data_IF_633597470254
#
_entry.id   IF_633597470254
#
_cell.length_a   1.000
_cell.length_b   1.000
_cell.length_c   1.000
_cell.angle_alpha   90.00
_cell.angle_beta   90.00
_cell.angle_gamma   90.00
#
_symmetry.space_group_name_H-M   'P 1'
#
loop_
_entity.id
_entity.type
_entity.pdbx_description
1 polymer ?
#
# COMPACT_ATOMS: atom_id res chain seq x y z
N UNK A 1 -27.68 -54.13 -37.65
CA UNK A 1 -27.90 -52.12 -38.05
C UNK A 1 -28.57 -51.81 -36.94
N UNK A 2 -28.03 -50.88 -35.72
CA UNK A 2 -27.21 -49.60 -35.80
C UNK A 2 -26.50 -49.42 -34.92
N UNK A 3 -25.14 -48.98 -34.61
CA UNK A 3 -24.66 -48.83 -33.72
C UNK A 3 -24.84 -47.75 -33.27
N UNK A 4 -24.53 -47.48 -31.75
CA UNK A 4 -23.94 -45.79 -31.45
C UNK A 4 -25.14 -45.32 -30.01
N UNK A 5 -24.88 -45.75 -28.93
CA UNK A 5 -24.62 -44.30 -27.78
C UNK A 5 -23.93 -44.69 -26.82
N UNK A 6 -22.52 -44.91 -27.00
CA UNK A 6 -21.49 -44.83 -25.70
C UNK A 6 -21.64 -42.70 -25.28
N UNK A 7 -22.05 -42.39 -24.20
CA UNK A 7 -21.22 -41.41 -23.53
C UNK A 7 -21.64 -41.19 -21.94
N UNK A 8 -21.01 -41.47 -21.20
CA UNK A 8 -20.27 -40.55 -19.99
C UNK A 8 -21.07 -39.86 -19.54
N UNK A 9 -21.98 -40.47 -18.73
CA UNK A 9 -22.84 -38.94 -17.04
C UNK A 9 -22.01 -39.07 -15.73
N UNK A 10 -21.86 -37.64 -15.52
CA UNK A 10 -21.17 -37.54 -14.16
C UNK A 10 -20.22 -36.94 -14.25
N UNK A 11 -19.29 -36.36 -14.48
CA UNK A 11 -18.36 -35.45 -14.06
C UNK A 11 -18.34 -35.48 -12.57
N UNK A 12 -17.01 -35.33 -12.16
CA UNK A 12 -16.59 -35.13 -10.71
C UNK A 12 -17.58 -33.54 -10.32
N UNK A 13 -18.07 -33.58 -9.07
CA UNK A 13 -17.92 -32.34 -8.21
C UNK A 13 -16.80 -32.26 -7.37
N UNK A 14 -16.15 -31.79 -7.76
CA UNK A 14 -14.64 -31.62 -6.77
C UNK A 14 -15.19 -29.76 -6.45
N UNK A 15 -15.91 -29.92 -5.17
CA UNK A 15 -16.19 -29.08 -4.26
C UNK A 15 -14.85 -27.99 -3.72
N UNK A 16 -14.18 -27.41 -4.70
CA UNK A 16 -13.56 -26.23 -3.82
C UNK A 16 -13.98 -26.02 -2.80
N UNK A 17 -13.31 -26.50 -1.61
CA UNK A 17 -13.85 -25.70 -0.35
C UNK A 17 -12.32 -24.49 -0.11
N UNK A 18 -12.35 -23.59 -1.17
CA UNK A 18 -11.61 -22.52 -0.40
C UNK A 18 -11.78 -21.76 1.13
N UNK A 19 -10.41 -22.54 1.46
CA UNK A 19 -10.46 -22.23 3.27
C UNK A 19 -9.96 -20.70 2.84
N UNK A 20 -10.33 -20.24 2.84
CA UNK A 20 -9.70 -18.06 3.57
C UNK A 20 -9.37 -18.43 4.96
N UNK A 21 -7.93 -18.89 5.02
CA UNK A 21 -7.68 -18.68 6.52
C UNK A 21 -7.31 -16.87 6.08
N UNK A 22 -8.10 -16.15 7.19
CA UNK A 22 -7.85 -14.46 7.21
C UNK A 22 -6.59 -14.86 7.92
N UNK A 23 -5.58 -14.41 7.48
CA UNK A 23 -4.47 -14.01 7.82
C UNK A 23 -4.58 -12.76 8.94
N UNK A 24 -3.76 -12.57 9.58
CA UNK A 24 -4.09 -11.26 10.83
C UNK A 24 -3.52 -10.00 9.58
N UNK A 25 -3.78 -8.96 9.50
CA UNK A 25 -3.65 -8.03 8.20
C UNK A 25 -1.85 -7.76 8.86
N UNK A 26 -0.92 -8.19 7.47
CA UNK A 26 0.33 -7.67 7.94
C UNK A 26 -0.01 -6.08 7.98
N UNK A 27 0.70 -5.77 8.91
CA UNK A 27 0.92 -3.84 8.97
C UNK A 27 1.29 -3.18 7.74
N UNK A 28 0.89 -3.18 6.95
CA UNK A 28 0.73 -2.39 5.31
C UNK A 28 -0.37 -2.03 4.68
N UNK A 29 -0.23 -0.63 3.77
CA UNK A 29 -0.85 -0.40 3.03
C UNK A 29 -0.26 -0.37 1.47
N UNK A 30 -0.67 -0.49 0.43
CA UNK A 30 -0.74 -0.38 -0.88
C UNK A 30 -1.82 0.28 -1.50
N UNK A 31 -1.07 1.39 -2.07
CA UNK A 31 -1.47 1.89 -2.94
C UNK A 31 -1.25 2.20 -4.60
N UNK A 32 -1.88 2.04 -5.71
CA UNK A 32 -1.39 1.69 -7.40
C UNK A 32 -2.36 2.62 -7.91
N UNK A 33 -1.75 3.60 -8.55
CA UNK A 33 -1.96 4.52 -9.56
C UNK A 33 -3.40 4.83 -9.05
N UNK A 34 -2.93 5.99 -8.03
CA UNK A 34 -4.10 6.46 -7.28
C UNK A 34 -3.81 7.88 -7.90
N UNK A 35 -5.41 8.10 -8.44
CA UNK A 35 -5.89 9.98 -8.43
C UNK A 35 -6.62 10.53 -7.22
N UNK A 36 -6.14 11.73 -7.00
CA UNK A 36 -6.38 12.58 -6.04
C UNK A 36 -5.71 12.66 -4.68
N UNK A 37 -6.27 12.34 -3.29
CA UNK A 37 -5.65 13.57 -2.25
C UNK A 37 -5.55 11.67 -1.45
N UNK A 38 -4.37 11.51 -1.02
CA UNK A 38 -3.85 10.62 0.03
C UNK A 38 -3.00 11.21 1.26
N UNK A 39 -3.81 10.89 2.35
CA UNK A 39 -2.92 12.01 3.56
C UNK A 39 -2.88 10.35 4.48
N UNK A 40 -1.46 10.11 5.06
CA UNK A 40 -1.33 8.93 5.71
C UNK A 40 -0.47 9.52 7.22
N UNK A 41 -0.96 9.19 8.51
CA UNK A 41 -0.12 9.35 9.33
C UNK A 41 -0.12 7.78 9.97
N UNK A 42 1.70 7.71 10.18
CA UNK A 42 2.06 6.18 10.40
C UNK A 42 3.40 6.22 11.17
N UNK A 43 3.61 5.10 11.81
CA UNK A 43 5.34 5.03 11.49
C UNK A 43 5.73 3.47 10.68
N UNK A 44 6.97 3.46 10.60
CA UNK A 44 7.55 2.65 9.59
C UNK A 44 8.28 2.80 8.19
N UNK A 45 8.26 1.98 7.88
CA UNK A 45 8.77 2.34 6.24
C UNK A 45 7.87 3.08 5.59
N UNK A 46 8.01 3.75 4.17
CA UNK A 46 7.28 4.13 3.08
C UNK A 46 7.89 4.12 2.22
N UNK A 47 7.52 3.94 0.84
CA UNK A 47 7.96 4.40 -0.23
C UNK A 47 7.22 4.55 -1.24
N UNK A 48 7.56 5.95 -1.62
CA UNK A 48 5.92 6.05 -3.06
C UNK A 48 6.52 6.70 -4.34
N UNK A 49 5.79 6.84 -5.21
CA UNK A 49 6.01 7.97 -6.23
C UNK A 49 4.73 8.51 -6.65
N UNK A 50 4.95 9.76 -7.19
CA UNK A 50 3.47 10.59 -8.03
C UNK A 50 4.16 10.60 -9.47
N UNK A 51 3.28 10.59 -10.31
CA UNK A 51 3.79 10.94 -11.65
C UNK A 51 3.67 12.50 -11.99
N UNK A 52 2.73 12.76 -11.47
CA UNK A 52 2.04 14.75 -11.71
C UNK A 52 1.49 14.80 -10.50
N UNK A 53 2.21 15.85 -9.58
CA UNK A 53 1.24 16.20 -8.35
C UNK A 53 2.21 17.17 -7.50
N UNK A 54 1.95 17.13 -6.01
CA UNK A 54 2.55 17.66 -5.08
C UNK A 54 2.53 16.64 -4.18
N UNK A 55 3.69 16.33 -3.08
CA UNK A 55 4.13 15.79 -1.98
C UNK A 55 4.13 16.68 -0.71
N UNK A 56 3.89 16.15 0.58
CA UNK A 56 4.39 17.00 1.39
C UNK A 56 4.56 15.87 2.98
N UNK A 57 5.47 15.91 2.97
CA UNK A 57 6.01 14.79 3.96
C UNK A 57 6.67 15.44 5.63
N UNK A 58 6.12 15.30 6.67
CA UNK A 58 5.95 15.82 7.47
C UNK A 58 7.22 14.53 8.69
N UNK A 59 7.70 14.67 9.13
CA UNK A 59 8.76 13.54 10.50
C UNK A 59 8.61 14.59 11.61
N UNK A 60 7.44 13.37 12.06
CA UNK A 60 7.25 13.52 13.41
C UNK A 60 7.76 13.02 14.60
N UNK A 61 9.00 12.17 14.57
CA UNK A 61 10.12 12.15 15.10
C UNK A 61 11.46 12.64 14.29
N UNK A 62 12.09 14.05 14.70
CA UNK A 62 13.10 14.47 13.83
C UNK A 62 14.20 14.35 14.95
N UNK A 63 13.90 13.92 16.04
CA UNK A 63 15.41 13.35 16.65
C UNK A 63 16.07 12.02 16.63
N UNK A 64 15.42 10.98 15.85
CA UNK A 64 15.36 9.83 15.46
C UNK A 64 16.71 9.80 14.25
N UNK A 65 17.18 8.73 13.51
CA UNK A 65 18.08 8.88 12.85
C UNK A 65 17.84 8.82 11.33
N UNK A 66 16.35 8.51 11.19
CA UNK A 66 15.49 8.49 10.16
C UNK A 66 15.19 9.95 9.63
N UNK A 67 15.16 9.88 8.12
CA UNK A 67 15.44 11.53 7.90
C UNK A 67 14.27 10.93 6.30
N UNK A 68 13.24 11.31 6.06
CA UNK A 68 12.64 11.54 4.49
C UNK A 68 13.66 12.02 3.17
N UNK A 69 13.11 10.96 2.40
CA UNK A 69 14.22 11.67 1.25
C UNK A 69 13.40 12.05 -0.27
N UNK A 70 13.61 13.01 -0.61
CA UNK A 70 12.42 13.13 -1.96
C UNK A 70 13.51 13.49 -3.20
N UNK A 71 13.11 13.02 -4.48
CA UNK A 71 14.40 13.54 -5.39
C UNK A 71 14.22 14.89 -5.62
N UNK A 72 15.85 15.13 -5.75
CA UNK A 72 15.96 16.71 -5.69
C UNK A 72 15.78 17.67 -5.00
N UNK A 73 14.72 16.82 -3.89
CA UNK A 73 15.17 17.97 -2.52
C UNK A 73 15.85 17.42 -1.47
N UNK A 74 16.51 18.48 -0.98
CA UNK A 74 17.32 18.68 0.41
C UNK A 74 16.53 17.91 1.41
N UNK A 75 17.23 17.24 2.23
CA UNK A 75 16.62 16.59 3.89
C UNK A 75 16.27 17.47 4.48
N UNK A 76 15.01 17.58 4.97
CA UNK A 76 14.34 18.14 6.21
C UNK A 76 13.59 17.83 7.18
N UNK A 77 12.85 18.46 8.16
CA UNK A 77 11.85 18.05 8.92
C UNK A 77 10.62 18.42 8.13
N UNK A 78 10.53 19.06 7.48
CA UNK A 78 9.29 19.24 6.56
C UNK A 78 9.85 19.12 4.83
N UNK A 79 9.51 18.36 4.22
CA UNK A 79 9.64 18.38 2.81
C UNK A 79 8.31 18.43 1.67
N UNK A 80 8.76 19.65 1.20
CA UNK A 80 6.96 19.64 0.09
C UNK A 80 8.02 19.61 -1.41
N UNK A 81 7.24 19.39 -2.48
CA UNK A 81 7.60 20.35 -3.86
C UNK A 81 6.04 19.62 -4.80
N UNK A 82 6.46 20.40 -5.24
CA UNK A 82 5.14 20.20 -6.58
C UNK A 82 5.72 19.86 -7.90
N UNK A 83 5.20 18.76 -8.90
CA UNK A 83 6.48 18.21 -9.89
C UNK A 83 5.60 17.22 -10.69
N UNK A 84 6.72 16.60 -11.39
CA UNK A 84 6.54 15.45 -12.36
C UNK A 84 7.34 14.49 -11.60
N UNK A 85 6.94 13.30 -12.15
CA UNK A 85 7.96 11.84 -11.28
C UNK A 85 8.92 12.34 -10.06
N UNK A 86 8.19 12.65 -9.09
CA UNK A 86 8.42 12.57 -8.18
C UNK A 86 8.50 11.37 -7.10
N UNK A 87 9.69 11.09 -6.30
CA UNK A 87 10.03 9.58 -6.08
C UNK A 87 10.19 10.45 -4.63
N UNK A 88 9.45 9.23 -3.61
CA UNK A 88 9.89 9.78 -2.23
C UNK A 88 10.16 8.32 -1.33
N UNK A 89 10.89 8.43 -0.44
CA UNK A 89 11.46 7.31 0.82
C UNK A 89 11.30 7.94 2.24
N UNK A 90 10.72 7.17 3.19
CA UNK A 90 10.97 7.30 4.60
C UNK A 90 11.28 6.07 5.20
N UNK A 91 12.45 5.98 5.74
CA UNK A 91 13.31 5.02 6.00
C UNK A 91 13.01 4.46 7.40
N UNK A 92 12.04 5.35 8.20
CA UNK A 92 11.70 4.91 9.58
C UNK A 92 11.18 5.70 10.25
N UNK A 93 10.75 5.74 11.52
CA UNK A 93 10.16 7.06 12.20
C UNK A 93 8.74 7.18 12.47
N UNK A 94 8.47 8.01 12.40
CA UNK A 94 6.69 8.34 12.70
C UNK A 94 6.60 9.72 11.81
N UNK A 95 5.74 9.61 10.71
CA UNK A 95 5.39 10.57 9.73
C UNK A 95 4.15 10.99 9.52
N UNK A 96 3.63 12.18 9.27
CA UNK A 96 2.86 12.61 8.05
C UNK A 96 3.04 12.37 6.65
N UNK A 97 2.61 12.49 5.71
CA UNK A 97 2.52 12.87 4.36
C UNK A 97 0.70 12.63 3.38
N UNK A 98 1.15 13.68 2.86
CA UNK A 98 0.06 14.00 1.93
C UNK A 98 0.77 14.61 0.48
N UNK A 99 -0.15 12.93 -0.12
CA UNK A 99 0.41 13.20 -1.60
C UNK A 99 -1.19 13.90 -2.32
N UNK A 100 -1.16 14.54 -3.20
CA UNK A 100 -2.16 14.95 -4.13
C UNK A 100 -1.47 14.97 -5.59
N UNK A 101 -2.81 14.37 -6.73
CA UNK A 101 -2.60 14.05 -8.09
C UNK A 101 -2.76 12.86 -8.75
N UNK A 102 -2.20 12.37 -9.84
CA UNK A 102 -2.40 11.13 -10.67
C UNK A 102 -0.87 10.56 -10.62
N UNK A 103 -1.10 8.77 -10.72
CA UNK A 103 -0.33 8.11 -10.71
C UNK A 103 0.40 8.18 -9.35
N UNK A 104 -0.55 8.08 -8.00
CA UNK A 104 0.29 7.80 -6.69
C UNK A 104 0.07 6.30 -6.47
N UNK A 105 1.60 5.99 -6.01
CA UNK A 105 1.73 4.92 -5.85
C UNK A 105 2.47 4.98 -4.90
N UNK A 106 2.17 3.99 -3.69
CA UNK A 106 2.66 4.02 -2.35
C UNK A 106 2.52 2.86 -1.61
N UNK A 107 4.10 2.28 -1.20
CA UNK A 107 3.72 1.29 0.06
C UNK A 107 4.23 1.53 0.88
N UNK A 108 3.28 1.28 2.09
CA UNK A 108 3.99 1.65 3.56
C UNK A 108 3.64 0.69 4.20
N UNK A 109 4.74 0.33 5.26
CA UNK A 109 5.01 -1.27 6.12
C UNK A 109 4.97 -0.36 7.61
N UNK A 110 4.36 -0.96 8.85
CA UNK A 110 4.50 -0.76 9.99
C UNK A 110 2.95 -0.66 10.12
N UNK A 111 2.37 0.74 11.00
CA UNK A 111 0.94 0.57 11.62
C UNK A 111 0.66 2.27 11.50
N UNK A 112 -0.34 2.60 11.07
CA UNK A 112 -0.68 3.89 10.21
C UNK A 112 -2.48 3.92 10.36
N UNK A 113 -2.80 5.16 9.77
CA UNK A 113 -4.28 5.27 9.38
C UNK A 113 -4.02 6.38 8.15
N UNK A 114 -4.95 5.82 6.73
CA UNK A 114 -4.94 6.57 5.53
C UNK A 114 -6.27 7.40 5.78
N UNK A 115 -6.12 8.34 5.06
CA UNK A 115 -7.52 9.07 4.47
C UNK A 115 -7.18 9.51 2.65
N UNK A 116 -8.23 8.83 1.94
CA UNK A 116 -7.99 8.12 0.20
C UNK A 116 -9.14 9.44 0.50
N UNK A 117 -9.48 10.29 -0.77
CA UNK A 117 -10.15 10.85 -1.83
C UNK A 117 -10.00 10.82 -2.81
N UNK A 118 -10.38 9.80 -3.54
CA UNK A 118 -10.72 9.71 -5.04
C UNK A 118 -10.94 10.16 -5.52
N UNK A 119 -10.37 11.02 -6.58
CA UNK A 119 -10.46 11.36 -8.13
C UNK A 119 -10.98 10.92 -9.16
N UNK A 120 -12.04 10.16 -9.63
CA UNK A 120 -11.84 9.05 -11.21
C UNK A 120 -11.83 9.54 -12.15
N UNK A 121 -11.10 9.60 -13.07
CA UNK A 121 -10.77 9.35 -14.62
C UNK A 121 -12.20 9.83 -15.54
N UNK A 122 -12.16 9.74 -16.75
CA UNK A 122 -12.72 9.81 -17.36
C UNK A 122 -13.37 8.25 -17.76
N UNK A 123 -12.70 7.32 -17.24
CA UNK A 123 -13.20 5.67 -16.99
C UNK A 123 -14.10 5.61 -16.29
N UNK A 124 -13.70 6.20 -15.17
CA UNK A 124 -14.46 6.18 -13.46
C UNK A 124 -13.22 5.58 -12.75
N UNK A 125 -12.41 4.91 -12.98
CA UNK A 125 -11.20 4.65 -12.15
C UNK A 125 -10.67 6.17 -11.63
N UNK A 126 -9.99 4.87 -10.37
CA UNK A 126 -9.39 6.24 -9.35
C UNK A 126 -8.07 5.48 -9.08
N UNK A 127 -7.57 4.01 -9.68
CA UNK A 127 -6.56 3.45 -8.70
C UNK A 127 -7.08 2.33 -7.63
N UNK A 128 -6.57 1.48 -7.17
CA UNK A 128 -6.69 0.88 -6.31
C UNK A 128 -6.07 0.80 -4.90
N UNK A 129 -6.42 -0.16 -3.92
CA UNK A 129 -5.58 0.10 -2.40
C UNK A 129 -5.41 -1.50 -1.83
N UNK A 130 -4.56 -1.82 -0.98
CA UNK A 130 -4.60 -2.98 -0.41
C UNK A 130 -4.38 -3.05 1.08
N UNK A 131 -4.64 -3.46 2.48
CA UNK A 131 -4.39 -3.61 3.20
C UNK A 131 -3.89 -4.97 3.89
N UNK A 132 -2.62 -4.78 4.48
CA UNK A 132 -2.16 -6.19 4.24
C UNK A 132 -1.94 -7.45 3.10
N UNK A 133 -2.65 -8.36 3.49
CA UNK A 133 -3.01 -9.25 2.47
C UNK A 133 -4.16 -9.52 1.46
N UNK A 134 -4.75 -8.20 2.32
CA UNK A 134 -6.59 -8.27 1.47
C UNK A 134 -6.14 -8.25 0.07
N UNK A 135 -7.39 -8.79 -0.76
CA UNK A 135 -7.07 -8.15 -2.05
C UNK A 135 -7.36 -6.71 -2.60
N UNK A 136 -6.96 -5.93 -3.56
CA UNK A 136 -6.80 -4.76 -4.27
C UNK A 136 -7.89 -4.60 -4.32
N UNK A 137 -8.62 -3.24 -3.67
CA UNK A 137 -9.93 -2.57 -4.13
C UNK A 137 -9.67 -1.24 -4.65
N UNK A 138 -11.03 -0.82 -5.08
CA UNK A 138 -10.81 0.14 -6.29
C UNK A 138 -10.93 1.72 -4.59
N UNK A 139 -10.14 3.05 -5.17
CA UNK A 139 -9.86 4.09 -4.70
C UNK A 139 -11.23 4.49 -4.52
N UNK A 140 -11.66 5.07 -2.84
CA UNK A 140 -12.85 5.58 -2.93
C UNK A 140 -13.17 6.55 -3.57
N UNK A 141 -14.84 6.77 -4.15
CA UNK A 141 -14.88 7.98 -4.69
C UNK A 141 -15.32 9.27 -3.83
N UNK A 142 -15.21 9.62 -2.61
CA UNK A 142 -15.44 9.98 -1.15
C UNK A 142 -14.67 10.03 -0.24
N UNK A 143 -14.38 10.43 0.74
CA UNK A 143 -13.23 10.41 1.30
C UNK A 143 -13.49 8.91 2.96
N UNK A 144 -12.99 8.23 2.19
CA UNK A 144 -12.71 6.92 3.20
C UNK A 144 -11.39 7.20 3.91
N UNK A 145 -11.79 6.72 5.64
CA UNK A 145 -10.51 6.41 6.83
C UNK A 145 -10.45 5.20 6.79
N UNK A 146 -9.32 4.57 6.48
CA UNK A 146 -8.66 3.55 6.99
C UNK A 146 -7.78 3.17 8.12
N UNK A 147 -7.45 2.09 8.59
CA UNK A 147 -6.54 1.92 9.25
C UNK A 147 -5.70 0.44 9.01
N UNK A 148 -4.42 0.71 9.02
CA UNK A 148 -3.51 -0.80 8.95
C UNK A 148 -2.72 -0.89 10.33
N UNK A 149 -2.81 -1.98 10.77
CA UNK A 149 -2.29 -2.07 11.97
C UNK A 149 -1.03 -2.64 12.10
N UNK A 150 -0.48 -2.88 13.03
CA UNK A 150 1.12 -3.22 13.56
C UNK A 150 1.03 -5.02 12.51
N UNK A 151 2.30 -4.74 11.91
CA UNK A 151 2.44 -6.19 11.25
C UNK A 151 2.48 -7.04 12.95
N UNK A 152 1.93 -7.95 13.62
CA UNK A 152 2.45 -8.71 14.87
C UNK A 152 3.30 -9.81 13.87
N UNK A 153 3.93 -9.94 12.63
CA UNK A 153 5.16 -10.94 12.50
C UNK A 153 6.37 -10.47 13.60
N UNK A 154 6.54 -10.55 14.13
CA UNK A 154 8.02 -10.74 14.84
C UNK A 154 9.42 -10.83 14.20
N UNK A 155 10.03 -9.67 14.57
CA UNK A 155 11.34 -9.25 13.79
C UNK A 155 12.43 -10.66 13.45
N UNK A 156 12.75 -10.87 12.21
CA UNK A 156 13.62 -12.10 12.26
C UNK A 156 14.63 -12.38 12.98
N UNK A 157 14.51 -13.43 13.80
CA UNK A 157 15.34 -14.02 14.99
C UNK A 157 16.89 -13.84 14.35
N UNK A 158 17.65 -12.76 14.90
CA UNK A 158 18.79 -12.76 14.36
C UNK A 158 19.75 -13.99 14.24
N UNK A 159 19.66 -14.73 12.98
CA UNK A 159 20.52 -15.69 13.18
C UNK A 159 22.16 -15.68 13.88
N UNK A 160 21.86 -15.14 15.37
CA UNK A 160 23.54 -14.92 15.86
C UNK A 160 24.43 -15.41 16.14
N UNK A 161 25.36 -15.62 14.86
CA UNK A 161 27.00 -16.43 15.08
C UNK A 161 26.94 -18.01 15.45
N UNK A 162 27.61 -18.41 14.37
CA UNK A 162 28.31 -19.57 14.68
C UNK A 162 29.09 -18.93 15.17
N UNK A 163 29.59 -18.97 16.33
CA UNK A 163 31.24 -18.88 16.53
C UNK A 163 31.91 -19.57 16.35
N UNK A 164 33.09 -19.77 15.30
CA UNK A 164 34.01 -20.56 15.37
C UNK A 164 34.39 -21.71 16.74
#
# INVERSE_FOLDING_TARGET
MRLAALALAALALSASTAVGGRNAPTGSLSLEDGRGIVKIVGRGVLVGRIDRGSLEIQDLSPADQWSPRVNGVPRGKVVGLRGQNVLFFVPGGRYRIVARGEGISISARGAGQAVIDGEPDATGAAGTFAIGDDAPQPLPQTRLRLVFPASDVPAPVDSGKLRP
#
